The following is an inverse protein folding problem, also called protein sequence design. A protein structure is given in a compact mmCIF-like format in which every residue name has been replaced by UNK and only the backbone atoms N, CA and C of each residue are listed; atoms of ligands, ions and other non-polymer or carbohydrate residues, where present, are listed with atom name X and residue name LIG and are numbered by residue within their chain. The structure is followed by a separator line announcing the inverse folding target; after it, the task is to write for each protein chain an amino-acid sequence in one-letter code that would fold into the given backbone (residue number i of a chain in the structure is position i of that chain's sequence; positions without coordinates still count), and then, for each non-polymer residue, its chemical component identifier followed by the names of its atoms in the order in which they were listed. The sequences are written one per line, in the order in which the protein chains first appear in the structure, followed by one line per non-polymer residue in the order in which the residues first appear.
data_IF_193017084376
#
_entry.id   IF_193017084376
#
_cell.length_a   1.000
_cell.length_b   1.000
_cell.length_c   1.000
_cell.angle_alpha   90.00
_cell.angle_beta   90.00
_cell.angle_gamma   90.00
#
_symmetry.space_group_name_H-M   'P 1'
#
loop_
_entity.id
_entity.type
_entity.pdbx_description
1 polymer ?
#
# COMPACT_ATOMS: atom_id res chain seq x y z
N UNK A 1 -29.93 37.79 -43.20
CA UNK A 1 -29.39 38.99 -42.97
C UNK A 1 -28.64 39.23 -41.80
N UNK A 2 -27.51 38.84 -42.30
CA UNK A 2 -26.41 39.70 -43.09
C UNK A 2 -26.84 41.08 -41.95
N UNK A 3 -25.47 41.70 -41.84
CA UNK A 3 -23.79 41.26 -41.42
C UNK A 3 -23.30 41.86 -40.21
N UNK A 4 -21.89 41.02 -39.83
CA UNK A 4 -20.36 41.10 -40.04
C UNK A 4 -19.88 42.78 -39.93
N UNK A 5 -19.22 43.52 -39.24
CA UNK A 5 -17.98 42.90 -38.29
C UNK A 5 -17.32 43.98 -37.69
N UNK A 6 -16.46 43.36 -36.34
CA UNK A 6 -15.30 44.34 -36.15
C UNK A 6 -14.89 45.01 -34.64
N UNK A 7 -14.94 44.72 -33.53
CA UNK A 7 -13.08 44.51 -33.13
C UNK A 7 -13.01 44.67 -31.55
N UNK A 8 -11.70 43.49 -31.53
CA UNK A 8 -10.55 43.71 -30.57
C UNK A 8 -11.06 43.58 -28.79
N UNK A 9 -10.68 42.82 -28.22
CA UNK A 9 -10.28 42.82 -26.36
C UNK A 9 -9.78 43.37 -25.73
N UNK A 10 -9.92 43.85 -24.62
CA UNK A 10 -8.92 44.06 -23.67
C UNK A 10 -10.12 43.59 -22.63
N UNK A 11 -9.01 42.56 -21.59
CA UNK A 11 -9.55 41.90 -20.44
C UNK A 11 -8.42 42.52 -19.28
N UNK A 12 -8.87 43.28 -18.18
CA UNK A 12 -8.05 44.20 -17.38
C UNK A 12 -8.02 43.39 -15.85
N UNK A 13 -6.66 43.22 -15.23
CA UNK A 13 -6.84 42.82 -13.98
C UNK A 13 -6.51 44.01 -12.96
N UNK A 14 -6.66 43.64 -11.28
CA UNK A 14 -6.38 45.04 -10.68
C UNK A 14 -5.30 44.46 -10.11
N UNK A 15 -4.17 45.49 -9.93
CA UNK A 15 -3.21 46.02 -9.25
C UNK A 15 -2.81 45.67 -7.65
N UNK A 16 -2.63 45.10 -7.11
CA UNK A 16 -2.27 45.36 -5.12
C UNK A 16 -0.92 46.22 -5.28
N UNK A 17 -1.35 47.24 -4.20
CA UNK A 17 -0.41 48.43 -3.81
C UNK A 17 0.83 48.38 -2.47
N UNK A 18 1.74 48.66 -3.41
CA UNK A 18 3.21 48.69 -2.59
C UNK A 18 3.04 49.31 -1.08
N UNK A 19 3.25 49.03 0.00
CA UNK A 19 4.15 49.78 1.30
C UNK A 19 5.70 49.79 1.34
N UNK A 20 5.93 50.75 1.25
CA UNK A 20 7.64 51.56 1.97
C UNK A 20 7.44 51.63 3.61
N UNK A 21 8.39 50.73 4.37
CA UNK A 21 8.76 51.38 5.68
C UNK A 21 10.25 51.38 6.08
N UNK A 22 11.40 52.01 6.33
CA UNK A 22 11.94 52.85 6.75
C UNK A 22 13.19 51.53 7.32
N UNK A 23 14.33 52.03 7.34
CA UNK A 23 15.58 51.37 7.42
C UNK A 23 15.89 52.67 8.84
N UNK A 24 16.72 51.28 10.03
CA UNK A 24 17.89 52.31 11.04
C UNK A 24 18.29 51.10 12.25
N UNK A 25 19.38 50.71 12.01
CA UNK A 25 20.74 50.30 12.51
C UNK A 25 20.48 49.50 13.62
N UNK A 26 21.38 48.65 14.40
CA UNK A 26 23.29 48.26 13.90
C UNK A 26 23.66 46.32 14.72
N UNK A 27 24.58 46.16 14.16
CA UNK A 27 25.24 45.17 15.02
C UNK A 27 25.49 44.36 14.28
N UNK A 28 26.54 44.69 13.34
CA UNK A 28 27.92 44.03 12.78
C UNK A 28 28.93 43.23 13.85
N UNK A 29 29.42 41.84 13.54
CA UNK A 29 30.54 41.29 13.57
C UNK A 29 31.11 40.66 12.86
N UNK A 30 32.06 40.50 11.62
CA UNK A 30 32.46 39.31 10.79
C UNK A 30 33.69 39.40 11.47
N UNK A 31 34.49 38.74 11.32
CA UNK A 31 36.02 37.96 11.67
C UNK A 31 36.01 37.14 10.19
N UNK A 32 36.73 37.91 9.15
CA UNK A 32 37.72 37.32 8.36
C UNK A 32 39.08 36.32 8.66
N UNK A 33 38.64 34.98 8.17
CA UNK A 33 39.83 34.49 8.08
C UNK A 33 39.59 34.09 6.39
N UNK A 34 40.48 34.12 5.70
CA UNK A 34 40.70 34.38 4.13
C UNK A 34 41.83 33.24 4.25
N UNK A 35 41.75 32.20 2.80
CA UNK A 35 42.41 30.81 2.20
C UNK A 35 41.95 31.06 1.00
N UNK A 36 43.32 30.85 -0.01
CA UNK A 36 43.05 31.32 -1.55
C UNK A 36 42.10 30.46 -2.74
N UNK A 37 42.26 31.26 -3.39
CA UNK A 37 41.32 30.67 -5.06
C UNK A 37 42.26 29.52 -5.79
N UNK A 38 42.07 28.47 -5.86
CA UNK A 38 42.45 27.52 -7.18
C UNK A 38 41.35 27.15 -7.81
N UNK A 39 41.35 27.85 -9.55
CA UNK A 39 40.60 27.60 -10.25
C UNK A 39 40.33 25.87 -10.28
N UNK A 40 38.76 25.21 -10.87
CA UNK A 40 38.66 24.19 -11.05
C UNK A 40 37.42 24.78 -12.38
N UNK A 41 37.55 23.52 -13.70
CA UNK A 41 36.74 23.94 -14.78
C UNK A 41 35.71 22.55 -14.52
N UNK A 42 34.38 23.38 -15.20
CA UNK A 42 33.15 22.70 -15.33
C UNK A 42 33.40 20.70 -15.91
N UNK A 43 33.03 20.32 -15.57
CA UNK A 43 32.70 18.93 -15.41
C UNK A 43 31.52 18.57 -16.52
N UNK A 44 32.09 17.81 -17.79
CA UNK A 44 30.55 17.26 -18.50
C UNK A 44 31.16 15.72 -18.58
N UNK A 45 30.10 15.32 -18.09
CA UNK A 45 30.07 13.49 -18.17
C UNK A 45 30.05 13.08 -19.72
N UNK A 46 31.57 12.54 -19.94
CA UNK A 46 31.97 11.82 -20.71
C UNK A 46 32.09 9.89 -20.71
N UNK A 47 30.86 9.38 -21.25
CA UNK A 47 31.31 7.85 -21.48
C UNK A 47 32.90 7.71 -21.18
N UNK A 48 33.65 7.01 -20.36
CA UNK A 48 34.78 6.13 -20.05
C UNK A 48 34.48 4.56 -19.92
N UNK A 49 34.95 3.74 -20.92
CA UNK A 49 34.83 2.56 -21.59
C UNK A 49 36.40 2.04 -21.01
N UNK A 50 36.51 0.93 -19.71
CA UNK A 50 37.10 0.70 -19.29
C UNK A 50 38.35 -0.23 -20.18
N UNK A 51 39.90 0.04 -20.00
CA UNK A 51 40.80 -0.66 -20.82
C UNK A 51 41.30 -1.53 -19.46
N UNK A 52 41.10 -2.90 -20.24
CA UNK A 52 41.71 -3.79 -19.76
C UNK A 52 43.12 -4.27 -20.87
N UNK A 53 44.20 -4.15 -19.87
CA UNK A 53 45.62 -4.34 -20.26
C UNK A 53 46.08 -5.65 -19.54
N UNK A 54 46.18 -6.90 -20.80
CA UNK A 54 46.96 -8.20 -20.51
C UNK A 54 47.93 -8.49 -21.70
N UNK A 55 49.03 -9.50 -20.80
CA UNK A 55 50.21 -9.70 -21.82
C UNK A 55 50.14 -9.92 -22.87
N UNK A 56 50.82 -9.44 -23.73
CA UNK A 56 51.24 -10.20 -25.16
C UNK A 56 51.91 -11.81 -24.82
N UNK A 57 51.43 -12.57 -25.76
CA UNK A 57 52.24 -13.75 -26.28
C UNK A 57 51.87 -13.56 -27.66
N UNK A 58 52.75 -13.65 -28.74
CA UNK A 58 52.59 -14.21 -29.87
C UNK A 58 51.90 -15.54 -30.40
N UNK A 59 51.05 -15.51 -31.11
CA UNK A 59 51.22 -16.42 -32.41
C UNK A 59 50.34 -15.89 -33.30
N UNK A 60 50.41 -15.99 -34.77
CA UNK A 60 49.32 -16.03 -35.89
C UNK A 60 47.65 -16.27 -35.71
N UNK A 61 46.92 -16.28 -35.94
CA UNK A 61 46.22 -17.06 -36.71
C UNK A 61 45.09 -15.94 -37.31
N UNK A 62 44.36 -15.78 -38.20
CA UNK A 62 43.41 -14.85 -38.66
C UNK A 62 41.79 -16.03 -38.33
N UNK A 63 41.15 -14.98 -37.98
CA UNK A 63 39.41 -15.43 -37.92
C UNK A 63 39.25 -15.34 -39.38
N UNK A 64 38.90 -16.32 -40.06
CA UNK A 64 37.71 -16.09 -41.22
C UNK A 64 36.48 -16.89 -41.18
N UNK A 65 35.57 -15.78 -40.59
CA UNK A 65 34.12 -15.93 -40.96
C UNK A 65 33.73 -15.59 -42.43
N UNK A 66 33.99 -16.56 -42.80
CA UNK A 66 33.02 -16.53 -44.20
C UNK A 66 32.54 -17.70 -44.46
N UNK A 67 31.23 -17.80 -44.76
CA UNK A 67 31.07 -19.11 -45.02
C UNK A 67 30.85 -19.38 -46.47
N UNK A 68 31.74 -20.20 -47.06
CA UNK A 68 32.10 -20.70 -48.06
C UNK A 68 32.07 -22.11 -47.74
N UNK A 69 31.36 -23.12 -48.39
CA UNK A 69 31.58 -24.76 -48.18
C UNK A 69 32.90 -24.82 -48.96
N UNK A 70 33.79 -25.82 -48.45
CA UNK A 70 34.95 -26.28 -48.85
C UNK A 70 34.34 -27.89 -49.60
N UNK A 71 35.05 -28.06 -50.50
CA UNK A 71 34.61 -29.09 -51.62
C UNK A 71 34.81 -30.47 -50.88
N UNK A 72 35.24 -30.81 -49.59
CA UNK A 72 35.11 -32.08 -49.11
C UNK A 72 34.49 -31.68 -47.67
N UNK A 73 33.71 -31.09 -47.33
CA UNK A 73 32.75 -31.29 -46.88
C UNK A 73 31.23 -32.42 -46.84
N UNK A 74 31.43 -33.68 -46.88
CA UNK A 74 30.90 -35.23 -46.99
C UNK A 74 29.45 -34.51 -46.00
N UNK A 75 28.32 -33.75 -46.64
CA UNK A 75 27.15 -34.14 -46.28
C UNK A 75 26.63 -35.35 -45.63
N UNK A 76 26.60 -35.68 -44.83
CA UNK A 76 25.96 -36.98 -44.21
C UNK A 76 24.72 -37.03 -44.08
N UNK A 77 24.10 -38.26 -45.04
CA UNK A 77 22.15 -38.17 -45.48
C UNK A 77 21.99 -37.89 -44.12
N UNK A 78 21.59 -36.53 -43.98
CA UNK A 78 20.36 -35.89 -43.04
C UNK A 78 19.10 -35.72 -44.02
N UNK A 79 17.93 -36.47 -43.65
CA UNK A 79 15.98 -36.64 -44.12
C UNK A 79 15.79 -35.26 -44.20
N UNK A 80 16.48 -33.81 -44.06
CA UNK A 80 15.80 -32.75 -43.71
C UNK A 80 15.21 -32.36 -44.99
N UNK A 81 15.72 -32.69 -46.27
CA UNK A 81 16.13 -32.41 -47.65
C UNK A 81 14.77 -32.77 -48.30
N UNK A 82 14.35 -34.37 -47.69
CA UNK A 82 13.04 -34.68 -48.33
C UNK A 82 11.64 -33.59 -47.85
N UNK A 83 11.50 -32.92 -46.70
CA UNK A 83 10.52 -32.88 -46.58
C UNK A 83 10.37 -30.92 -46.76
N UNK A 84 10.99 -30.83 -48.19
CA UNK A 84 11.51 -29.32 -47.90
C UNK A 84 11.29 -29.01 -49.75
N UNK A 85 10.76 -30.29 -50.34
CA UNK A 85 10.49 -30.60 -51.88
C UNK A 85 9.33 -29.67 -52.18
N UNK A 86 9.06 -29.03 -53.46
CA UNK A 86 7.78 -28.70 -53.93
C UNK A 86 6.54 -29.83 -54.23
N UNK A 87 5.90 -29.44 -53.11
CA UNK A 87 4.50 -30.03 -53.18
C UNK A 87 3.52 -29.77 -54.43
N UNK A 88 3.05 -31.10 -55.46
CA UNK A 88 2.15 -31.20 -56.05
C UNK A 88 1.17 -31.91 -55.92
N UNK A 89 0.03 -31.21 -56.26
CA UNK A 89 -1.23 -31.94 -56.33
C UNK A 89 -1.55 -33.13 -57.49
N UNK A 90 -2.08 -34.26 -56.88
CA UNK A 90 -2.11 -35.31 -57.71
C UNK A 90 -3.86 -35.51 -57.82
N UNK A 91 -4.14 -36.23 -58.99
CA UNK A 91 -5.39 -36.07 -59.47
C UNK A 91 -6.97 -36.51 -58.17
N UNK A 92 -5.90 -37.64 -56.99
CA UNK A 92 -7.26 -37.93 -55.79
C UNK A 92 -7.09 -36.60 -54.90
N UNK A 93 -6.72 -35.97 -54.70
CA UNK A 93 -6.88 -34.42 -53.40
C UNK A 93 -6.13 -35.26 -52.69
N UNK A 94 -5.35 -36.03 -52.93
CA UNK A 94 -3.92 -35.81 -52.06
C UNK A 94 -2.41 -35.00 -52.18
N UNK A 95 -2.48 -34.17 -51.51
CA UNK A 95 -0.77 -33.85 -51.68
C UNK A 95 0.35 -34.23 -50.93
N UNK A 96 1.18 -34.77 -51.89
CA UNK A 96 2.24 -35.29 -51.64
C UNK A 96 3.56 -35.03 -51.93
N UNK A 97 4.91 -35.07 -51.56
CA UNK A 97 5.97 -34.47 -51.91
C UNK A 97 6.51 -35.46 -53.39
N UNK A 98 7.20 -34.38 -53.96
CA UNK A 98 8.31 -36.07 -55.83
C UNK A 98 8.83 -36.54 -55.00
N UNK A 99 8.79 -37.61 -54.44
CA UNK A 99 10.33 -38.68 -54.21
C UNK A 99 10.84 -39.38 -55.90
N UNK A 100 11.96 -39.09 -55.69
CA UNK A 100 12.87 -39.16 -56.47
C UNK A 100 13.83 -40.97 -56.82
N UNK A 101 13.44 -41.63 -55.47
CA UNK A 101 13.15 -43.08 -55.86
C UNK A 101 12.21 -44.12 -54.50
N UNK A 102 12.43 -45.22 -54.89
CA UNK A 102 11.30 -45.72 -53.63
C UNK A 102 12.28 -45.79 -52.67
N UNK A 103 13.15 -45.22 -52.25
CA UNK A 103 13.95 -45.68 -50.98
C UNK A 103 13.50 -44.50 -50.31
N UNK A 104 13.23 -43.37 -51.20
CA UNK A 104 12.55 -41.56 -50.03
C UNK A 104 11.43 -42.00 -49.81
N UNK A 105 10.93 -42.95 -50.71
CA UNK A 105 9.45 -42.52 -49.82
C UNK A 105 9.10 -43.76 -48.65
N UNK A 106 9.92 -44.63 -48.39
CA UNK A 106 10.04 -45.27 -47.25
C UNK A 106 10.28 -44.62 -46.32
N UNK A 107 11.48 -43.40 -46.77
CA UNK A 107 12.01 -43.03 -45.67
C UNK A 107 10.66 -41.85 -45.27
N UNK A 108 10.47 -41.31 -46.39
CA UNK A 108 9.18 -40.13 -45.74
C UNK A 108 8.19 -40.88 -45.20
N UNK A 109 7.51 -41.91 -45.12
CA UNK A 109 6.69 -42.78 -44.42
C UNK A 109 7.07 -43.01 -43.25
N UNK A 110 8.47 -43.85 -42.90
CA UNK A 110 8.94 -43.80 -41.51
C UNK A 110 9.35 -42.51 -41.01
N UNK A 111 9.47 -41.26 -41.45
CA UNK A 111 9.65 -40.43 -40.48
C UNK A 111 8.29 -39.75 -40.22
N UNK A 112 7.18 -39.89 -41.11
CA UNK A 112 5.38 -39.42 -40.82
C UNK A 112 5.37 -40.22 -39.86
N UNK A 113 5.38 -41.39 -39.74
CA UNK A 113 5.46 -42.39 -38.39
C UNK A 113 5.72 -41.95 -37.23
N UNK A 114 7.12 -41.55 -37.14
CA UNK A 114 8.18 -41.64 -36.47
C UNK A 114 7.31 -40.62 -35.50
N UNK A 115 7.21 -39.13 -37.03
CA UNK A 115 6.48 -37.97 -36.36
C UNK A 115 5.08 -38.10 -35.54
N UNK A 116 4.37 -38.97 -36.07
CA UNK A 116 3.04 -38.84 -35.69
C UNK A 116 2.87 -39.79 -34.12
N UNK A 117 4.05 -40.60 -34.00
CA UNK A 117 4.07 -41.86 -32.76
C UNK A 117 4.51 -40.08 -31.66
N UNK A 118 5.82 -39.41 -32.27
CA UNK A 118 5.81 -38.50 -30.98
C UNK A 118 4.33 -37.42 -30.68
N UNK A 119 3.84 -36.96 -31.92
CA UNK A 119 2.69 -36.47 -31.85
C UNK A 119 1.65 -37.05 -30.87
N UNK A 120 1.26 -38.04 -30.98
CA UNK A 120 0.20 -38.83 -30.51
C UNK A 120 0.79 -39.92 -28.45
N UNK A 121 1.44 -38.49 -27.97
CA UNK A 121 1.53 -39.11 -26.15
C UNK A 121 0.63 -38.84 -25.73
N UNK A 122 -0.47 -39.65 -25.31
CA UNK A 122 -1.40 -39.49 -24.21
C UNK A 122 -0.11 -39.32 -23.06
N UNK A 123 0.22 -37.46 -22.80
CA UNK A 123 1.08 -37.37 -22.41
C UNK A 123 -0.43 -36.42 -21.18
N UNK A 124 0.08 -37.44 -20.18
CA UNK A 124 -0.58 -37.06 -19.05
C UNK A 124 0.37 -35.33 -18.29
N UNK A 125 -0.52 -34.27 -18.12
CA UNK A 125 0.10 -33.04 -17.73
C UNK A 125 -0.11 -32.82 -16.53
N UNK A 126 0.63 -32.32 -15.43
CA UNK A 126 0.43 -31.44 -14.22
C UNK A 126 0.24 -29.70 -14.37
N UNK A 127 -1.34 -29.32 -14.28
CA UNK A 127 -1.54 -28.28 -14.04
C UNK A 127 -2.13 -27.47 -12.77
N UNK A 128 -1.60 -26.22 -12.93
CA UNK A 128 -2.25 -25.92 -11.54
C UNK A 128 -3.16 -24.52 -12.00
N UNK A 129 -4.65 -24.88 -11.43
CA UNK A 129 -5.66 -23.92 -11.86
C UNK A 129 -5.94 -22.80 -10.48
N UNK A 130 -5.85 -21.46 -10.92
CA UNK A 130 -6.01 -20.53 -9.67
C UNK A 130 -7.32 -19.59 -10.57
N UNK A 131 -8.40 -20.03 -9.54
CA UNK A 131 -9.62 -19.51 -10.37
C UNK A 131 -10.31 -18.38 -9.14
N UNK A 132 -11.27 -17.45 -9.56
CA UNK A 132 -11.92 -16.78 -8.75
C UNK A 132 -13.05 -16.77 -8.70
N UNK A 133 -14.14 -16.82 -7.51
CA UNK A 133 -15.42 -16.49 -7.36
C UNK A 133 -16.11 -15.08 -6.73
N UNK A 134 -17.19 -14.88 -8.06
CA UNK A 134 -17.52 -13.70 -7.29
C UNK A 134 -17.61 -13.58 -5.95
N UNK A 135 -18.05 -12.89 -5.19
CA UNK A 135 -18.24 -12.33 -3.43
C UNK A 135 -19.81 -12.53 -3.47
N UNK A 136 -20.59 -12.36 -4.09
CA UNK A 136 -21.78 -12.55 -4.21
C UNK A 136 -22.67 -13.94 -4.21
N UNK A 137 -21.44 -15.00 -4.89
CA UNK A 137 -21.75 -16.19 -5.22
C UNK A 137 -20.84 -17.01 -4.00
N UNK A 138 -20.72 -16.40 -2.66
CA UNK A 138 -19.60 -17.11 -1.62
C UNK A 138 -20.02 -18.27 -1.00
N UNK A 139 -21.51 -18.28 -0.89
CA UNK A 139 -22.19 -19.52 -0.41
C UNK A 139 -22.17 -21.11 -1.57
N UNK A 140 -22.22 -20.76 -2.89
CA UNK A 140 -22.23 -21.53 -4.03
C UNK A 140 -20.69 -21.88 -4.28
N UNK A 141 -19.68 -21.71 -3.38
CA UNK A 141 -18.04 -21.99 -3.83
C UNK A 141 -17.98 -23.26 -3.95
N UNK A 142 -18.66 -24.04 -2.60
CA UNK A 142 -18.93 -25.60 -3.10
C UNK A 142 -19.62 -26.10 -4.34
N UNK A 143 -20.67 -25.48 -4.13
CA UNK A 143 -21.14 -26.28 -6.03
C UNK A 143 -20.09 -25.98 -7.10
N UNK A 144 -19.11 -25.34 -7.08
CA UNK A 144 -18.20 -25.08 -8.37
C UNK A 144 -17.26 -25.86 -8.26
N UNK A 145 -16.97 -26.18 -7.20
CA UNK A 145 -15.84 -26.91 -6.23
C UNK A 145 -16.13 -28.56 -7.15
N UNK A 146 -17.23 -28.52 -6.63
CA UNK A 146 -17.92 -30.18 -6.99
C UNK A 146 -17.85 -30.38 -8.74
N UNK A 147 -18.22 -29.43 -9.65
CA UNK A 147 -18.69 -29.35 -10.82
C UNK A 147 -17.48 -29.45 -11.30
N UNK A 148 -15.98 -28.49 -11.03
CA UNK A 148 -14.82 -28.84 -11.29
C UNK A 148 -14.07 -30.38 -11.13
N UNK A 149 -13.94 -31.03 -9.89
CA UNK A 149 -13.80 -31.93 -9.60
C UNK A 149 -14.72 -33.31 -10.51
N UNK A 150 -15.80 -33.17 -11.07
CA UNK A 150 -16.58 -34.00 -12.03
C UNK A 150 -15.96 -33.79 -13.32
N UNK A 151 -16.04 -32.79 -13.79
CA UNK A 151 -15.23 -33.04 -14.81
C UNK A 151 -13.98 -33.39 -14.85
N UNK A 152 -13.08 -33.29 -13.96
CA UNK A 152 -11.42 -33.98 -13.78
C UNK A 152 -12.37 -35.93 -13.28
N UNK A 153 -12.93 -35.63 -12.91
CA UNK A 153 -13.21 -37.29 -12.56
C UNK A 153 -13.48 -37.79 -13.80
N UNK A 154 -14.48 -37.49 -14.38
CA UNK A 154 -15.15 -37.69 -16.00
C UNK A 154 -13.95 -37.93 -16.96
N UNK A 155 -12.77 -37.01 -17.03
CA UNK A 155 -12.01 -37.10 -17.79
C UNK A 155 -10.48 -37.88 -17.59
N UNK A 156 -10.70 -38.65 -16.45
CA UNK A 156 -9.93 -39.80 -16.06
C UNK A 156 -8.71 -38.56 -15.33
N UNK A 157 -8.92 -37.27 -14.74
CA UNK A 157 -7.73 -36.49 -14.37
C UNK A 157 -7.56 -36.93 -12.52
N UNK A 158 -6.59 -36.68 -11.97
CA UNK A 158 -6.16 -37.13 -10.84
C UNK A 158 -6.11 -35.56 -10.29
N UNK A 159 -6.40 -34.96 -9.43
CA UNK A 159 -6.34 -34.28 -8.31
C UNK A 159 -5.21 -34.43 -7.28
N UNK A 160 -4.20 -33.14 -7.21
CA UNK A 160 -3.29 -33.55 -6.40
C UNK A 160 -3.29 -32.68 -5.16
N UNK A 161 -3.76 -31.38 -5.40
CA UNK A 161 -3.82 -30.40 -4.55
C UNK A 161 -5.04 -29.81 -4.61
N UNK A 162 -5.89 -29.39 -3.08
CA UNK A 162 -6.74 -28.58 -3.79
C UNK A 162 -6.83 -27.91 -1.91
N UNK A 163 -6.90 -26.31 -2.60
CA UNK A 163 -6.46 -25.29 -1.46
C UNK A 163 -7.43 -24.23 -1.56
N UNK A 164 -8.48 -23.67 -0.76
CA UNK A 164 -9.62 -22.82 -0.13
C UNK A 164 -9.06 -21.80 0.20
N UNK A 165 -8.47 -20.51 -0.26
CA UNK A 165 -8.14 -19.29 0.41
C UNK A 165 -8.83 -18.75 0.70
N UNK A 166 -10.28 -18.64 0.71
CA UNK A 166 -11.18 -17.77 0.93
C UNK A 166 -11.39 -16.61 0.36
N UNK A 167 -12.58 -16.01 0.75
CA UNK A 167 -12.15 -14.56 0.41
C UNK A 167 -11.68 -13.16 0.32
N UNK A 168 -11.32 -12.36 -0.39
CA UNK A 168 -10.04 -11.84 -0.50
C UNK A 168 -10.10 -10.45 -1.13
N UNK A 169 -9.70 -9.23 -0.65
CA UNK A 169 -9.84 -8.12 -1.52
C UNK A 169 -9.38 -8.17 -2.72
N UNK A 170 -9.44 -7.62 -3.34
CA UNK A 170 -8.89 -7.74 -5.01
C UNK A 170 -8.07 -5.98 -4.99
N UNK A 171 -6.82 -5.97 -5.87
CA UNK A 171 -6.24 -4.79 -5.47
C UNK A 171 -6.68 -3.98 -7.05
N UNK A 172 -7.94 -4.12 -7.88
CA UNK A 172 -8.82 -3.66 -8.52
C UNK A 172 -10.26 -4.37 -8.72
N UNK A 173 -11.02 -3.32 -9.19
CA UNK A 173 -12.22 -3.99 -9.57
C UNK A 173 -12.34 -4.71 -10.55
N UNK A 174 -12.68 -6.02 -10.49
CA UNK A 174 -12.83 -6.97 -11.98
C UNK A 174 -14.06 -7.50 -11.96
N UNK A 175 -15.15 -7.30 -13.22
CA UNK A 175 -16.39 -7.31 -13.18
C UNK A 175 -17.32 -6.65 -12.08
N UNK A 176 -17.13 -5.48 -11.65
CA UNK A 176 -17.08 -4.71 -10.35
C UNK A 176 -17.27 -5.52 -9.05
N UNK A 177 -17.02 -6.78 -8.78
CA UNK A 177 -16.52 -6.86 -7.61
C UNK A 177 -15.34 -6.12 -6.71
N UNK A 178 -15.49 -6.15 -5.67
CA UNK A 178 -14.35 -5.47 -4.62
C UNK A 178 -13.12 -6.93 -4.09
N UNK A 179 -14.43 -7.67 -3.81
CA UNK A 179 -13.68 -9.34 -3.66
C UNK A 179 -13.58 -10.38 -4.28
N UNK A 180 -12.92 -11.62 -4.12
CA UNK A 180 -13.60 -12.62 -4.47
C UNK A 180 -12.80 -14.08 -3.61
N UNK A 181 -13.56 -15.24 -3.74
CA UNK A 181 -13.03 -16.25 -3.46
C UNK A 181 -12.33 -16.75 -4.28
N UNK A 182 -10.75 -17.23 -3.72
CA UNK A 182 -9.98 -17.83 -4.23
C UNK A 182 -9.41 -19.57 -4.38
N UNK A 183 -9.43 -20.48 -5.21
CA UNK A 183 -9.46 -21.60 -5.46
C UNK A 183 -7.98 -21.86 -5.80
N UNK A 184 -7.27 -22.48 -5.55
CA UNK A 184 -5.98 -23.14 -6.05
C UNK A 184 -5.76 -24.63 -5.98
N UNK A 185 -6.27 -25.03 -7.11
CA UNK A 185 -6.20 -26.64 -6.93
C UNK A 185 -5.02 -27.15 -8.26
N UNK A 186 -4.04 -28.28 -8.38
CA UNK A 186 -3.21 -28.63 -8.80
C UNK A 186 -3.85 -30.33 -9.01
N UNK A 187 -3.86 -30.23 -10.62
CA UNK A 187 -4.32 -31.77 -10.65
C UNK A 187 -3.28 -32.28 -12.19
N UNK A 188 -3.50 -33.59 -12.57
CA UNK A 188 -3.21 -34.26 -13.77
C UNK A 188 -4.24 -34.24 -14.83
N UNK A 189 -4.08 -33.88 -16.34
CA UNK A 189 -4.84 -33.93 -17.16
C UNK A 189 -4.16 -34.25 -18.30
N UNK A 190 -5.20 -34.88 -19.51
CA UNK A 190 -4.85 -35.04 -20.80
C UNK A 190 -4.59 -33.73 -21.10
N UNK A 191 -3.49 -33.54 -22.02
CA UNK A 191 -3.39 -32.21 -22.76
C UNK A 191 -4.53 -32.11 -23.71
N UNK A 192 -5.10 -32.98 -24.75
CA UNK A 192 -6.31 -32.87 -25.26
C UNK A 192 -7.73 -32.06 -24.64
N UNK A 193 -7.77 -32.29 -23.41
CA UNK A 193 -9.30 -32.09 -22.98
C UNK A 193 -8.78 -30.45 -22.16
N UNK A 194 -7.69 -29.78 -21.65
CA UNK A 194 -7.40 -28.67 -21.32
C UNK A 194 -8.47 -27.49 -21.62
N UNK A 195 -8.61 -27.39 -23.24
CA UNK A 195 -8.88 -26.09 -23.54
C UNK A 195 -10.33 -26.54 -23.49
N UNK A 196 -11.24 -27.49 -23.18
CA UNK A 196 -12.22 -27.72 -23.05
C UNK A 196 -12.57 -27.66 -21.58
N UNK A 197 -11.91 -27.78 -20.47
CA UNK A 197 -11.80 -27.56 -19.19
C UNK A 197 -11.37 -25.70 -18.75
N UNK A 198 -10.64 -24.82 -19.68
CA UNK A 198 -10.72 -23.63 -19.70
C UNK A 198 -12.12 -22.92 -19.90
N UNK A 199 -12.57 -23.58 -20.95
CA UNK A 199 -14.20 -23.05 -21.93
C UNK A 199 -15.20 -23.60 -20.61
N UNK A 200 -15.45 -24.38 -20.29
CA UNK A 200 -16.09 -25.26 -18.92
C UNK A 200 -15.99 -23.82 -18.17
N UNK A 201 -14.64 -23.58 -17.41
CA UNK A 201 -14.39 -21.98 -16.57
C UNK A 201 -15.11 -20.91 -17.08
N UNK A 202 -15.21 -20.56 -18.31
CA UNK A 202 -15.50 -19.06 -19.02
C UNK A 202 -16.59 -19.38 -19.34
N UNK A 203 -17.41 -20.53 -19.42
CA UNK A 203 -19.04 -20.52 -19.49
C UNK A 203 -19.87 -20.34 -17.53
N UNK A 204 -18.95 -20.32 -17.29
CA UNK A 204 -19.44 -20.58 -15.46
C UNK A 204 -19.44 -18.59 -15.02
N UNK A 205 -20.92 -17.64 -14.91
CA UNK A 205 -20.89 -16.57 -14.98
C UNK A 205 -20.22 -16.22 -13.25
N UNK A 206 -20.61 -17.51 -12.45
CA UNK A 206 -19.98 -17.50 -11.28
C UNK A 206 -18.41 -17.03 -10.69
N UNK A 207 -17.63 -17.55 -12.04
CA UNK A 207 -16.42 -17.34 -12.14
C UNK A 207 -16.05 -16.11 -13.00
N UNK A 208 -15.17 -15.31 -11.99
CA UNK A 208 -15.01 -13.81 -12.10
C UNK A 208 -13.63 -13.80 -13.30
N UNK A 209 -12.62 -14.40 -13.29
CA UNK A 209 -10.83 -15.15 -13.87
C UNK A 209 -10.67 -16.12 -13.41
N UNK A 210 -9.76 -16.81 -14.07
CA UNK A 210 -9.25 -18.07 -14.44
C UNK A 210 -7.99 -17.96 -14.81
N UNK A 211 -6.95 -18.42 -14.35
CA UNK A 211 -5.49 -18.50 -15.21
C UNK A 211 -4.44 -19.86 -14.74
N UNK A 212 -4.67 -21.15 -15.69
CA UNK A 212 -4.05 -22.36 -16.24
C UNK A 212 -2.77 -21.85 -16.49
N UNK A 213 -1.75 -23.00 -15.46
CA UNK A 213 -0.49 -22.69 -15.89
C UNK A 213 -0.13 -24.57 -15.82
N UNK A 214 1.02 -24.57 -16.78
CA UNK A 214 1.91 -26.26 -17.06
C UNK A 214 2.77 -26.10 -15.80
N UNK A 215 2.89 -27.05 -15.32
CA UNK A 215 3.99 -27.50 -14.54
C UNK A 215 4.41 -28.56 -14.97
N UNK A 216 5.94 -29.01 -14.40
CA UNK A 216 6.91 -29.84 -14.39
C UNK A 216 6.52 -31.15 -13.60
N UNK A 217 5.84 -30.78 -12.46
CA UNK A 217 5.87 -31.87 -11.54
C UNK A 217 4.23 -31.93 -10.46
N UNK A 218 3.68 -33.14 -10.21
CA UNK A 218 2.76 -33.01 -9.59
C UNK A 218 3.06 -32.25 -7.98
N UNK A 219 3.06 -30.92 -7.69
CA UNK A 219 2.91 -30.29 -6.48
C UNK A 219 1.65 -30.99 -5.78
N UNK A 220 1.91 -31.23 -4.62
CA UNK A 220 1.51 -32.20 -3.43
C UNK A 220 1.12 -30.66 -2.08
N UNK A 221 2.80 -30.12 -1.80
CA UNK A 221 2.42 -29.66 -1.00
C UNK A 221 1.57 -28.50 -0.45
N UNK A 222 1.03 -28.54 1.15
CA UNK A 222 -0.16 -27.32 1.06
C UNK A 222 0.18 -25.80 1.06
N UNK A 223 -0.48 -24.79 0.04
CA UNK A 223 0.20 -23.73 -0.35
C UNK A 223 -1.07 -22.84 0.79
N UNK A 224 -0.69 -22.58 2.03
CA UNK A 224 -1.25 -21.14 2.58
C UNK A 224 -1.62 -19.80 1.74
N UNK A 225 -2.58 -19.33 1.60
CA UNK A 225 -2.63 -18.14 0.91
C UNK A 225 -1.84 -17.26 1.17
N UNK A 226 -1.54 -16.44 0.27
CA UNK A 226 -0.30 -15.41 0.69
C UNK A 226 -0.68 -14.39 1.18
N UNK A 227 0.07 -13.49 2.30
CA UNK A 227 -0.82 -12.77 3.39
C UNK A 227 -1.45 -11.42 2.92
N UNK A 228 -2.28 -11.02 3.27
CA UNK A 228 -2.97 -9.95 2.19
C UNK A 228 -2.12 -8.47 2.34
N UNK A 229 -1.63 -8.07 1.35
CA UNK A 229 -1.20 -6.90 0.98
C UNK A 229 -0.90 -6.17 2.03
N UNK A 230 -2.23 -5.48 2.65
CA UNK A 230 -2.31 -4.82 3.96
C UNK A 230 -1.50 -5.61 5.20
N UNK A 231 -1.43 -6.92 5.41
CA UNK A 231 -0.92 -7.43 6.88
C UNK A 231 0.74 -7.35 6.74
N UNK A 232 0.95 -7.72 5.54
CA UNK A 232 2.86 -7.31 5.80
C UNK A 232 3.19 -5.52 5.95
N UNK A 233 2.49 -4.98 5.78
CA UNK A 233 2.82 -3.54 5.92
C UNK A 233 2.61 -3.15 7.42
N UNK A 234 1.96 -4.25 8.17
CA UNK A 234 1.56 -4.18 9.62
C UNK A 234 2.43 -4.67 10.59
N UNK A 235 3.32 -5.67 9.75
CA UNK A 235 4.33 -6.35 10.90
C UNK A 235 3.59 -8.03 11.42
N UNK A 236 2.34 -7.98 10.67
CA UNK A 236 1.26 -8.90 11.54
C UNK A 236 0.08 -8.41 12.78
N UNK A 237 -0.64 -8.77 13.48
CA UNK A 237 -1.46 -7.88 14.33
C UNK A 237 -3.00 -8.09 13.43
N UNK A 238 -3.73 -7.85 14.49
CA UNK A 238 -5.59 -7.90 13.32
C UNK A 238 -5.99 -6.77 12.86
N UNK A 239 -6.70 -6.54 12.11
CA UNK A 239 -7.18 -5.65 11.32
C UNK A 239 -7.77 -4.67 12.55
N UNK A 240 -8.03 -3.18 12.37
CA UNK A 240 -8.75 -2.44 12.42
C UNK A 240 -10.08 -2.63 12.71
N UNK A 241 -11.26 -2.93 13.38
CA UNK A 241 -12.36 -3.05 13.67
C UNK A 241 -13.01 -1.61 14.02
N UNK A 242 -14.24 -1.86 12.73
CA UNK A 242 -15.66 -0.75 12.64
C UNK A 242 -15.11 0.62 11.51
N UNK A 243 -13.53 0.96 10.56
CA UNK A 243 -13.37 1.64 10.31
C UNK A 243 -14.30 1.88 9.12
N UNK A 244 -14.75 3.02 9.11
CA UNK A 244 -15.69 3.07 7.48
C UNK A 244 -15.18 4.34 6.43
N UNK A 245 -15.33 4.28 5.23
CA UNK A 245 -15.23 5.31 4.14
C UNK A 245 -15.83 6.67 4.59
N UNK A 246 -15.32 7.67 5.14
CA UNK A 246 -15.70 8.73 5.69
C UNK A 246 -16.30 9.88 4.06
N UNK A 247 -17.51 10.44 4.28
CA UNK A 247 -18.21 11.13 3.39
C UNK A 247 -17.11 12.81 3.20
N UNK A 248 -15.99 12.67 2.52
CA UNK A 248 -15.14 13.69 2.93
C UNK A 248 -15.60 14.71 1.97
N UNK A 249 -15.31 15.85 1.50
CA UNK A 249 -15.13 16.87 0.08
C UNK A 249 -14.01 16.81 -0.17
N UNK A 250 -13.84 17.07 -1.35
CA UNK A 250 -12.92 16.99 -2.26
C UNK A 250 -11.17 17.72 -1.64
N UNK A 251 -11.51 18.74 -1.10
CA UNK A 251 -10.28 19.31 -0.53
C UNK A 251 -9.34 18.40 0.81
N UNK A 252 -10.69 18.28 1.53
CA UNK A 252 -10.24 17.83 2.86
C UNK A 252 -9.97 16.06 2.41
N UNK A 253 -10.74 15.87 1.45
CA UNK A 253 -10.28 14.27 0.81
C UNK A 253 -8.60 14.05 0.55
N UNK A 254 -8.40 15.17 -0.18
CA UNK A 254 -6.60 15.08 -0.70
C UNK A 254 -6.31 15.28 0.40
N UNK A 255 -6.07 16.05 1.31
CA UNK A 255 -5.08 16.67 2.58
C UNK A 255 -4.87 15.32 3.33
N UNK A 256 -6.00 14.80 3.72
CA UNK A 256 -6.25 13.56 4.59
C UNK A 256 -5.03 11.98 3.39
N UNK A 257 -5.93 11.85 2.64
CA UNK A 257 -5.25 11.16 1.94
C UNK A 257 -3.50 11.29 1.58
N UNK A 258 -3.04 12.55 1.47
CA UNK A 258 -1.58 13.15 1.15
C UNK A 258 -0.91 12.77 3.03
N UNK A 259 -1.28 13.15 4.32
CA UNK A 259 -1.13 12.41 5.40
C UNK A 259 -1.09 10.90 5.87
N UNK A 260 -2.27 10.08 5.18
CA UNK A 260 -1.81 8.70 5.44
C UNK A 260 -0.83 7.66 4.27
N UNK A 261 -0.57 8.37 3.44
CA UNK A 261 0.49 8.23 2.69
C UNK A 261 1.43 8.90 3.19
N UNK A 262 1.67 9.80 4.15
CA UNK A 262 3.19 9.85 4.68
C UNK A 262 3.02 9.06 6.08
N UNK A 263 2.15 8.65 6.42
CA UNK A 263 2.36 7.77 7.53
C UNK A 263 2.76 6.53 7.41
N UNK A 264 2.34 6.18 6.03
CA UNK A 264 2.95 4.75 5.24
C UNK A 264 4.93 4.83 5.21
N UNK A 265 5.08 6.29 4.86
CA UNK A 265 6.44 6.47 5.13
C UNK A 265 6.92 6.09 6.25
N UNK A 266 6.59 6.93 7.75
CA UNK A 266 6.67 7.11 8.62
C UNK A 266 6.60 6.05 9.18
N UNK A 267 5.94 4.81 9.02
CA UNK A 267 6.26 3.20 9.42
C UNK A 267 7.18 2.25 8.75
N UNK A 268 7.45 2.90 7.57
CA UNK A 268 8.72 2.14 6.96
C UNK A 268 10.64 2.69 7.59
N UNK A 269 10.15 4.18 7.89
CA UNK A 269 11.39 4.90 8.43
C UNK A 269 11.20 3.90 9.93
N UNK A 270 10.24 3.75 10.72
CA UNK A 270 10.42 3.35 12.03
C UNK A 270 11.13 2.02 12.00
N UNK A 271 10.59 1.04 10.88
CA UNK A 271 10.55 -0.23 10.41
C UNK A 271 12.20 -0.47 10.06
N UNK A 272 12.84 0.15 9.68
CA UNK A 272 14.44 0.55 9.01
C UNK A 272 14.61 0.55 10.34
N UNK A 273 14.84 1.35 11.07
CA UNK A 273 15.72 1.70 12.31
C UNK A 273 15.34 1.24 13.76
N UNK A 274 14.30 0.80 14.24
CA UNK A 274 14.12 -0.10 15.35
C UNK A 274 13.11 -1.31 15.13
N UNK A 275 13.28 -2.17 16.11
CA UNK A 275 12.88 -3.30 15.92
C UNK A 275 10.69 -3.05 15.88
N UNK A 276 9.98 -3.49 15.43
CA UNK A 276 8.74 -2.96 15.33
C UNK A 276 8.37 -4.47 16.06
N UNK A 277 6.61 -4.10 16.20
CA UNK A 277 5.84 -5.24 16.83
C UNK A 277 4.70 -5.38 16.64
N UNK A 278 3.75 -6.20 16.49
CA UNK A 278 3.03 -6.55 15.55
C UNK A 278 2.04 -5.32 16.26
N UNK A 279 0.91 -4.97 15.41
CA UNK A 279 -0.18 -3.93 15.56
C UNK A 279 -0.95 -4.31 16.56
N UNK A 280 -1.55 -3.70 17.58
CA UNK A 280 -2.25 -3.68 18.42
C UNK A 280 -3.71 -3.47 17.89
N UNK A 281 -5.09 -3.99 18.98
CA UNK A 281 -6.09 -4.09 17.95
C UNK A 281 -6.56 -3.20 18.44
N UNK A 282 -6.88 -2.20 17.24
CA UNK A 282 -7.26 -0.97 16.98
C UNK A 282 -9.35 -1.05 16.51
N UNK A 283 -10.34 0.11 17.70
CA UNK A 283 -11.79 -0.19 17.63
C UNK A 283 -11.68 1.26 16.77
N UNK A 284 -11.71 1.45 15.31
CA UNK A 284 -11.83 2.39 15.21
C UNK A 284 -13.64 2.86 14.59
N UNK A 285 -14.80 2.09 15.67
CA UNK A 285 -15.75 2.28 15.18
C UNK A 285 -16.77 3.15 15.25
N UNK A 286 -17.69 3.88 14.65
CA UNK A 286 -18.57 5.32 15.08
C UNK A 286 -19.00 5.18 16.65
N UNK A 287 -19.37 3.58 17.18
CA UNK A 287 -19.68 3.78 18.78
C UNK A 287 -18.44 3.95 19.53
N UNK A 288 -17.53 3.71 19.50
CA UNK A 288 -16.40 3.91 20.01
C UNK A 288 -16.01 5.63 20.26
N UNK A 289 -15.70 6.26 19.13
CA UNK A 289 -15.61 7.69 18.75
C UNK A 289 -17.08 8.75 19.61
N UNK A 290 -18.49 7.82 19.61
CA UNK A 290 -19.13 8.62 20.35
C UNK A 290 -19.37 8.67 21.79
N UNK A 291 -18.41 7.22 22.31
CA UNK A 291 -18.25 7.22 23.78
C UNK A 291 -17.82 8.56 24.20
N UNK A 292 -16.39 8.01 23.57
CA UNK A 292 -15.60 9.22 23.49
C UNK A 292 -15.89 10.81 23.44
N UNK A 293 -16.76 11.19 22.67
CA UNK A 293 -16.87 12.45 22.97
C UNK A 293 -18.21 12.55 23.66
N UNK A 294 -19.18 12.08 24.21
CA UNK A 294 -19.97 11.69 25.11
C UNK A 294 -19.17 11.94 26.47
N UNK A 295 -17.83 11.48 26.56
CA UNK A 295 -16.77 11.48 27.82
C UNK A 295 -16.66 13.05 28.10
N UNK A 296 -15.97 13.43 26.73
CA UNK A 296 -15.59 14.75 26.64
C UNK A 296 -16.67 15.94 27.12
N UNK A 297 -17.97 15.65 26.61
CA UNK A 297 -19.23 16.92 26.80
C UNK A 297 -19.85 16.48 28.40
N UNK A 298 -19.38 15.69 28.72
CA UNK A 298 -20.53 14.44 29.92
C UNK A 298 -21.57 14.56 29.76
N UNK A 299 -21.87 14.20 29.02
CA UNK A 299 -23.39 14.02 28.28
C UNK A 299 -23.51 12.95 27.05
N UNK A 300 -24.97 12.12 27.01
CA UNK A 300 -24.63 11.53 25.75
C UNK A 300 -25.86 12.33 24.76
N UNK A 301 -24.36 12.91 23.67
CA UNK A 301 -24.86 13.50 22.19
C UNK A 301 -26.30 12.59 21.41
N UNK A 302 -27.32 13.15 20.93
CA UNK A 302 -28.01 12.98 20.34
C UNK A 302 -28.16 13.38 19.16
N UNK A 303 -28.13 12.95 17.93
CA UNK A 303 -27.21 11.45 17.51
C UNK A 303 -26.21 10.98 18.19
N UNK A 304 -25.81 10.14 18.11
CA UNK A 304 -24.29 9.51 18.54
C UNK A 304 -23.10 10.91 17.58
N UNK A 305 -21.90 10.62 17.84
CA UNK A 305 -21.18 11.34 17.54
C UNK A 305 -20.74 10.35 15.84
N UNK A 306 -20.63 10.44 15.07
CA UNK A 306 -20.17 9.59 13.63
C UNK A 306 -19.05 10.40 13.06
N UNK A 307 -17.50 10.09 13.60
CA UNK A 307 -16.70 10.90 12.78
C UNK A 307 -16.81 10.71 10.97
N UNK A 308 -17.40 9.42 10.49
CA UNK A 308 -17.54 9.52 8.83
C UNK A 308 -18.78 10.11 8.47
N UNK A 309 -19.56 11.02 9.08
CA UNK A 309 -20.46 11.51 8.37
C UNK A 309 -20.17 12.40 7.71
N UNK A 310 -18.72 13.67 7.64
CA UNK A 310 -18.88 14.75 7.11
C UNK A 310 -17.26 15.03 7.25
N UNK A 311 -16.52 16.08 6.52
CA UNK A 311 -15.51 16.86 6.43
C UNK A 311 -15.31 17.09 8.05
N UNK A 312 -16.17 18.00 8.45
CA UNK A 312 -15.76 18.25 9.83
C UNK A 312 -16.03 17.86 10.79
N UNK A 313 -16.75 16.36 11.10
CA UNK A 313 -16.64 15.57 12.08
C UNK A 313 -15.58 14.53 11.65
N UNK A 314 -14.79 14.12 10.70
CA UNK A 314 -13.75 13.89 10.54
C UNK A 314 -12.54 14.28 11.15
N UNK A 315 -12.54 15.60 10.76
CA UNK A 315 -11.05 16.65 11.31
C UNK A 315 -10.92 16.52 12.67
N UNK A 316 -12.63 16.64 13.47
CA UNK A 316 -12.56 16.94 14.95
C UNK A 316 -12.40 15.16 15.33
N UNK A 317 -12.83 14.10 14.74
CA UNK A 317 -12.18 12.97 15.09
C UNK A 317 -10.61 12.96 14.86
N UNK A 318 -9.96 13.32 13.65
CA UNK A 318 -8.25 13.03 13.81
C UNK A 318 -7.71 14.51 14.33
N UNK A 319 -8.62 14.72 15.64
CA UNK A 319 -7.95 16.07 16.43
C UNK A 319 -7.46 15.15 17.68
N UNK A 320 -8.68 14.20 17.88
CA UNK A 320 -8.73 13.34 19.20
C UNK A 320 -7.63 12.68 19.63
N UNK A 321 -7.03 12.18 18.94
CA UNK A 321 -5.45 11.28 18.88
C UNK A 321 -4.33 11.97 18.51
N UNK A 322 -3.79 12.14 17.16
CA UNK A 322 -2.73 12.78 16.93
C UNK A 322 -1.75 13.57 17.41
N UNK A 323 -2.72 14.80 18.13
CA UNK A 323 -2.03 15.95 19.27
C UNK A 323 -1.03 14.79 20.44
N UNK A 324 -1.69 13.48 21.05
CA UNK A 324 -1.27 12.77 22.50
C UNK A 324 0.14 11.98 21.66
N UNK A 325 0.34 11.64 19.97
CA UNK A 325 1.25 10.95 19.70
C UNK A 325 2.21 12.19 19.30
N UNK A 326 2.31 13.15 19.38
CA UNK A 326 2.93 14.21 19.03
C UNK A 326 3.64 14.75 20.41
N UNK A 327 2.92 15.11 21.52
CA UNK A 327 3.55 15.15 22.83
C UNK A 327 3.93 13.67 23.44
N UNK A 328 3.92 12.94 23.20
CA UNK A 328 4.72 11.71 23.17
C UNK A 328 5.80 11.36 22.81
N UNK A 329 5.96 11.90 21.01
CA UNK A 329 7.60 12.21 20.97
C UNK A 329 8.15 13.47 21.42
N UNK A 330 7.99 14.34 22.23
CA UNK A 330 8.46 15.02 22.91
C UNK A 330 8.89 14.55 24.22
N UNK A 331 8.03 14.09 25.10
CA UNK A 331 8.48 13.31 26.37
C UNK A 331 9.28 11.99 25.88
N UNK A 332 8.99 11.38 25.08
CA UNK A 332 9.85 10.62 24.62
C UNK A 332 11.17 10.35 24.25
N UNK A 333 11.50 12.19 23.64
CA UNK A 333 12.88 12.23 23.38
C UNK A 333 14.15 12.12 23.72
N UNK A 334 14.61 13.26 25.20
CA UNK A 334 15.09 12.69 25.97
C UNK A 334 15.21 11.71 26.67
N UNK A 335 14.54 10.57 26.46
CA UNK A 335 14.60 9.07 27.10
C UNK A 335 15.60 8.28 26.00
N UNK A 336 15.43 9.15 25.02
CA UNK A 336 16.43 8.11 23.95
C UNK A 336 18.19 7.92 24.00
N UNK A 337 18.48 7.25 24.12
CA UNK A 337 20.04 7.46 24.21
C UNK A 337 20.82 7.18 22.85
N UNK A 338 20.07 6.26 21.76
CA UNK A 338 20.59 6.18 20.70
C UNK A 338 20.58 7.26 19.69
N UNK A 339 21.49 7.92 18.88
CA UNK A 339 21.58 8.89 18.09
C UNK A 339 20.80 8.83 16.53
N UNK A 340 20.36 7.42 16.11
CA UNK A 340 19.70 6.92 15.22
C UNK A 340 18.17 7.54 15.81
N UNK A 341 17.55 6.82 17.01
CA UNK A 341 16.58 6.80 16.96
C UNK A 341 15.70 8.20 17.53
N UNK A 342 17.06 8.76 18.00
CA UNK A 342 16.95 10.20 18.34
C UNK A 342 16.72 11.11 16.96
N UNK A 343 17.33 11.06 16.07
CA UNK A 343 16.91 11.32 14.75
C UNK A 343 15.85 11.30 14.16
N UNK A 344 15.43 9.93 14.31
CA UNK A 344 14.23 9.05 13.80
C UNK A 344 13.05 10.10 14.80
N UNK A 345 12.36 10.11 15.65
CA UNK A 345 11.73 10.32 16.72
C UNK A 345 11.97 12.02 16.50
N UNK A 346 12.81 12.81 16.33
CA UNK A 346 13.09 14.67 15.30
C UNK A 346 12.25 14.78 14.42
N UNK A 347 12.80 13.42 13.53
CA UNK A 347 12.44 13.77 11.95
C UNK A 347 10.62 13.43 12.06
N UNK A 348 10.27 12.59 12.68
CA UNK A 348 8.39 12.52 12.91
C UNK A 348 8.15 13.47 13.56
N UNK A 349 8.53 13.74 14.38
CA UNK A 349 8.02 14.79 15.27
C UNK A 349 7.90 16.32 14.57
N UNK A 350 8.54 16.83 14.06
CA UNK A 350 8.98 18.23 13.22
C UNK A 350 7.38 17.43 11.71
N UNK A 351 7.04 16.15 10.92
CA UNK A 351 6.15 15.96 10.38
C UNK A 351 4.90 15.70 10.56
N UNK A 352 5.21 15.16 12.10
CA UNK A 352 3.11 15.08 12.88
C UNK A 352 3.05 16.34 13.14
N UNK A 353 3.81 17.21 13.56
CA UNK A 353 3.61 19.14 13.96
C UNK A 353 2.83 19.86 13.07
N UNK A 354 3.74 19.03 11.64
CA UNK A 354 3.23 20.37 10.59
C UNK A 354 1.19 19.51 9.98
N UNK A 355 1.07 18.56 10.54
CA UNK A 355 -0.05 17.78 10.19
C UNK A 355 -1.26 17.81 11.21
N UNK A 356 -0.76 18.33 12.54
CA UNK A 356 -1.19 18.12 13.59
C UNK A 356 -1.62 20.28 13.60
N UNK A 357 -1.13 21.20 12.84
CA UNK A 357 -1.18 22.54 12.58
C UNK A 357 -2.22 22.69 11.46
N UNK A 358 -2.09 21.91 10.34
CA UNK A 358 -2.93 21.55 9.24
C UNK A 358 -4.72 21.53 9.58
N UNK A 359 -4.40 20.33 10.63
CA UNK A 359 -6.08 20.09 11.09
C UNK A 359 -6.30 20.98 12.32
N UNK A 360 -5.73 21.73 12.88
CA UNK A 360 -5.58 22.54 13.87
C UNK A 360 -6.24 23.96 12.91
N UNK A 361 -5.38 23.93 12.03
CA UNK A 361 -5.70 25.51 11.13
C UNK A 361 -6.98 25.18 10.28
N UNK A 362 -7.61 23.97 9.63
CA UNK A 362 -8.55 23.96 9.38
C UNK A 362 -9.72 24.03 10.20
N UNK A 363 -9.81 23.35 11.24
CA UNK A 363 -10.43 23.60 12.44
C UNK A 363 -10.81 25.04 12.83
N UNK A 364 -10.21 26.11 13.06
CA UNK A 364 -9.86 27.24 13.56
C UNK A 364 -10.56 28.16 12.45
N UNK A 365 -10.09 27.72 10.79
CA UNK A 365 -11.08 28.32 9.99
C UNK A 365 -12.37 28.77 9.98
N UNK A 366 -13.03 27.31 11.00
CA UNK A 366 -14.32 26.96 11.48
C UNK A 366 -14.70 26.99 12.43
N UNK A 367 -14.00 27.75 13.66
CA UNK A 367 -14.11 27.52 14.95
C UNK A 367 -15.59 27.80 15.75
N UNK A 368 -16.27 29.18 14.69
CA UNK A 368 -17.50 29.53 15.05
C UNK A 368 -18.10 28.65 14.41
N UNK A 369 -18.36 27.91 13.33
CA UNK A 369 -19.27 26.76 12.46
C UNK A 369 -20.11 26.16 13.91
N UNK A 370 -21.40 25.52 13.72
CA UNK A 370 -22.15 24.68 14.61
C UNK A 370 -21.58 23.74 13.89
N UNK A 371 -20.98 22.53 14.73
CA UNK A 371 -21.16 21.52 13.80
C UNK A 371 -22.69 20.75 14.02
N UNK A 372 -23.46 20.09 12.84
CA UNK A 372 -24.45 19.70 12.63
C UNK A 372 -24.51 17.93 12.78
N UNK A 373 -25.42 17.69 13.54
CA UNK A 373 -26.82 17.82 13.69
C UNK A 373 -26.86 18.87 15.44
N UNK A 374 -25.26 18.71 16.00
CA UNK A 374 -25.38 19.29 17.59
C UNK A 374 -25.92 20.78 17.73
N UNK A 375 -25.54 21.31 17.04
CA UNK A 375 -25.50 22.51 17.39
C UNK A 375 -24.78 23.62 18.04
N UNK A 376 -23.53 23.00 18.23
CA UNK A 376 -22.32 23.29 19.52
C UNK A 376 -21.11 23.68 18.22
N UNK A 377 -20.23 24.71 18.19
CA UNK A 377 -19.55 25.09 17.90
C UNK A 377 -18.18 24.41 17.79
N UNK A 378 -17.52 24.18 16.83
CA UNK A 378 -15.78 23.43 16.69
C UNK A 378 -15.07 23.98 17.52
N UNK A 379 -15.11 25.38 17.79
CA UNK A 379 -14.24 25.86 18.71
C UNK A 379 -15.07 24.87 20.69
N UNK A 380 -15.98 25.10 20.46
CA UNK A 380 -16.20 24.23 21.91
C UNK A 380 -16.32 22.25 21.52
N UNK A 381 -16.27 21.97 20.91
CA UNK A 381 -15.86 20.77 20.47
C UNK A 381 -14.41 20.40 20.97
N UNK A 382 -13.63 20.94 20.30
CA UNK A 382 -12.24 21.37 20.77
C UNK A 382 -11.77 21.56 22.03
N UNK A 383 -12.40 22.38 22.37
CA UNK A 383 -12.00 22.80 24.08
C UNK A 383 -12.64 21.23 24.75
N UNK A 384 -13.77 21.16 24.62
CA UNK A 384 -14.03 19.73 25.48
C UNK A 384 -13.15 18.96 25.35
N UNK A 385 -12.59 18.30 24.11
CA UNK A 385 -11.78 17.08 24.02
C UNK A 385 -10.24 18.06 24.56
N UNK A 386 -10.03 18.60 24.73
CA UNK A 386 -8.84 19.02 25.21
C UNK A 386 -8.94 19.17 26.78
N UNK A 387 -9.81 19.26 27.44
CA UNK A 387 -10.30 19.36 28.73
C UNK A 387 -10.19 17.85 28.82
N UNK A 388 -10.77 16.73 28.40
CA UNK A 388 -11.30 15.38 28.41
C UNK A 388 -9.82 14.68 28.17
N UNK A 389 -8.79 15.38 27.62
CA UNK A 389 -7.25 14.88 27.60
C UNK A 389 -6.52 14.79 28.80
N UNK A 390 -6.56 15.97 29.05
CA UNK A 390 -5.83 16.50 30.92
C UNK A 390 -7.02 15.63 31.56
N UNK A 391 -7.56 16.06 31.87
CA UNK A 391 -8.61 15.01 32.99
C UNK A 391 -8.02 13.61 32.95
N UNK A 392 -7.91 13.15 31.89
CA UNK A 392 -7.34 11.59 31.87
C UNK A 392 -6.02 11.52 31.91
N UNK A 393 -5.28 12.61 31.83
CA UNK A 393 -3.85 12.42 31.54
C UNK A 393 -3.14 12.65 33.38
N UNK A 394 -4.10 12.98 33.95
CA UNK A 394 -3.95 13.08 35.56
C UNK A 394 -2.75 14.07 35.35
N UNK A 395 -2.31 15.01 34.91
CA UNK A 395 -1.22 16.13 34.95
C UNK A 395 -0.89 17.33 34.30
N UNK A 396 -2.15 17.99 35.09
CA UNK A 396 -2.37 19.25 34.72
C UNK A 396 -2.59 19.37 33.15
N UNK A 397 -2.57 21.09 32.99
CA UNK A 397 -3.09 21.43 31.66
C UNK A 397 -1.79 21.21 30.51
N UNK A 398 -2.69 20.19 29.62
CA UNK A 398 -0.85 20.25 28.43
C UNK A 398 -1.53 19.47 27.01
N UNK A 399 -2.57 20.34 27.04
CA UNK A 399 -3.37 20.43 25.91
C UNK A 399 -4.64 21.52 25.98
N UNK A 400 -4.80 22.10 24.91
CA UNK A 400 -5.62 23.16 24.50
C UNK A 400 -6.62 22.84 23.48
N UNK A 401 -7.82 23.90 23.65
CA UNK A 401 -8.26 23.35 22.38
C UNK A 401 -7.92 24.79 20.94
N UNK A 402 -8.87 25.61 20.49
CA UNK A 402 -8.66 26.31 19.30
C UNK A 402 -9.44 27.54 19.85
N UNK A 403 -9.28 27.91 20.91
CA UNK A 403 -9.68 29.28 21.37
C UNK A 403 -9.57 29.20 22.77
N UNK A 404 -8.67 30.09 23.76
CA UNK A 404 -8.54 30.11 25.11
C UNK A 404 -8.84 31.08 25.92
N UNK A 405 -8.45 31.68 26.47
CA UNK A 405 -8.82 32.87 27.64
C UNK A 405 -7.90 33.66 27.31
N UNK A 406 -7.56 35.27 27.33
CA UNK A 406 -6.80 35.94 26.80
C UNK A 406 -5.11 35.87 27.75
N UNK A 407 -5.04 35.48 29.07
CA UNK A 407 -3.93 35.34 29.77
C UNK A 407 -3.98 33.93 29.31
N UNK A 408 -4.12 33.14 28.53
CA UNK A 408 -3.29 31.43 28.03
C UNK A 408 -3.06 31.66 26.59
N UNK A 409 -3.50 32.56 26.11
CA UNK A 409 -2.93 32.97 24.82
C UNK A 409 -1.35 33.26 24.51
N UNK A 410 -0.54 33.39 23.91
CA UNK A 410 0.70 33.26 23.78
C UNK A 410 1.14 35.03 24.16
N UNK A 411 2.12 35.07 24.62
CA UNK A 411 2.11 36.23 25.31
C UNK A 411 1.25 36.80 26.20
N UNK A 412 0.14 36.37 26.36
CA UNK A 412 -1.07 36.59 27.34
C UNK A 412 -1.68 37.69 26.59
N UNK A 413 -1.39 37.77 25.32
CA UNK A 413 -2.18 39.27 24.43
C UNK A 413 -3.40 38.17 23.34
N UNK A 414 -3.59 37.49 22.39
CA UNK A 414 -4.36 36.85 22.07
C UNK A 414 -5.13 35.64 22.29
N UNK A 415 -6.11 34.89 21.66
CA UNK A 415 -6.80 34.05 21.90
C UNK A 415 -6.90 32.61 20.88
N UNK A 416 -6.71 33.13 19.73
CA UNK A 416 -6.59 31.95 18.79
C UNK A 416 -5.40 31.21 19.07
N UNK A 417 -5.58 29.98 19.06
CA UNK A 417 -4.44 28.86 19.95
C UNK A 417 -4.39 28.06 18.44
N UNK A 418 -4.12 28.36 17.65
CA UNK A 418 -3.63 27.37 16.44
C UNK A 418 -2.80 26.18 16.56
N UNK A 419 -1.54 26.46 17.49
CA UNK A 419 -0.71 25.68 18.21
C UNK A 419 -0.68 25.51 19.49
N UNK A 420 -0.96 24.84 19.82
CA UNK A 420 -0.75 24.60 21.64
C UNK A 420 0.69 24.44 22.10
N UNK A 421 0.85 25.69 22.76
CA UNK A 421 2.09 24.89 23.61
C UNK A 421 2.30 25.94 25.21
N UNK A 422 3.12 25.24 26.25
CA UNK A 422 3.01 25.89 27.34
C UNK A 422 3.60 27.48 26.95
N UNK A 423 4.06 27.86 28.36
CA UNK A 423 3.91 29.37 28.35
C UNK A 423 5.41 30.07 27.95
N UNK A 424 5.91 29.01 27.80
CA UNK A 424 7.16 29.13 26.98
C UNK A 424 7.21 29.04 25.40
N UNK A 425 5.62 28.67 24.65
CA UNK A 425 4.83 28.25 23.51
C UNK A 425 5.99 26.93 23.15
N UNK A 426 6.51 26.19 23.63
CA UNK A 426 7.07 24.75 23.77
C UNK A 426 5.54 23.54 23.64
N UNK A 427 6.24 23.25 22.47
CA UNK A 427 5.54 21.78 22.71
C UNK A 427 5.29 20.70 24.34
N UNK A 428 4.47 20.51 24.62
CA UNK A 428 3.84 19.70 25.86
C UNK A 428 4.35 18.42 25.34
N UNK A 429 5.35 18.24 27.17
CA UNK A 429 5.72 16.54 26.84
C UNK A 429 4.37 15.58 27.38
N UNK A 430 4.39 13.98 27.00
CA UNK A 430 3.48 13.30 27.73
C UNK A 430 4.26 12.16 28.42
N UNK A 431 4.09 11.50 29.62
CA UNK A 431 4.67 10.14 29.43
C UNK A 431 4.10 8.83 29.06
N UNK A 432 4.51 7.79 28.88
CA UNK A 432 3.63 6.57 28.43
C UNK A 432 2.27 6.17 29.48
N UNK A 433 2.63 6.86 30.53
CA UNK A 433 1.68 6.88 31.37
C UNK A 433 0.16 7.41 30.95
N UNK A 434 0.45 8.88 30.91
CA UNK A 434 -0.45 9.86 30.78
C UNK A 434 -0.76 9.27 29.02
N UNK A 435 -0.15 8.69 28.25
CA UNK A 435 -0.81 8.58 26.80
C UNK A 435 -1.80 7.43 26.62
N UNK A 436 -1.04 6.22 28.00
CA UNK A 436 -2.08 4.98 28.10
C UNK A 436 -3.39 5.50 28.36
N UNK A 437 -3.86 6.45 29.77
CA UNK A 437 -4.63 6.81 30.28
C UNK A 437 -5.72 7.21 29.10
N UNK A 438 -5.39 8.11 28.17
CA UNK A 438 -5.88 8.68 27.31
C UNK A 438 -6.23 8.08 25.86
N UNK A 439 -5.55 7.45 25.73
CA UNK A 439 -5.75 6.91 24.43
C UNK A 439 -6.51 5.07 25.12
N UNK A 440 -6.50 4.56 25.99
CA UNK A 440 -7.64 3.71 26.51
C UNK A 440 -9.34 4.41 27.20
N UNK A 441 -9.44 5.97 27.03
CA UNK A 441 -10.47 6.69 27.82
C UNK A 441 -10.66 6.30 29.20
N UNK A 442 -10.09 5.45 30.03
CA UNK A 442 -10.42 4.89 31.17
C UNK A 442 -9.65 6.03 32.28
N UNK A 443 -9.14 6.94 32.28
CA UNK A 443 -7.53 7.61 32.75
C UNK A 443 -7.10 6.66 34.16
N UNK A 444 -6.77 4.94 33.08
CA UNK A 444 -6.33 3.81 34.23
C UNK A 444 -5.02 3.61 32.77
N UNK A 445 -3.92 3.29 33.15
CA UNK A 445 -2.60 2.92 32.15
C UNK A 445 -2.77 1.50 31.87
N UNK A 446 -3.30 0.52 33.11
CA UNK A 446 -3.59 -0.61 33.43
C UNK A 446 -4.74 -1.10 32.97
N UNK A 447 -5.84 -0.54 32.83
CA UNK A 447 -6.98 -0.96 32.38
C UNK A 447 -7.14 -0.75 30.81
N UNK A 448 -7.28 -1.37 29.79
CA UNK A 448 -7.68 -1.42 28.55
C UNK A 448 -8.92 -0.64 28.16
N UNK A 449 -9.43 -0.16 26.85
CA UNK A 449 -10.46 0.72 26.64
C UNK A 449 -10.76 1.38 25.62
N UNK A 450 -11.31 2.30 24.95
CA UNK A 450 -11.21 3.07 23.88
C UNK A 450 -10.85 2.10 22.69
N UNK A 451 -10.07 3.06 22.19
CA UNK A 451 -9.20 2.94 20.58
C UNK A 451 -8.84 1.11 21.15
N UNK A 452 -8.67 1.39 22.26
CA UNK A 452 -7.44 -0.08 22.13
C UNK A 452 -8.47 -0.79 23.30
N UNK A 453 -9.25 -1.40 23.05
CA UNK A 453 -10.08 -2.81 23.85
C UNK A 453 -9.26 -4.08 23.89
N UNK A 454 -8.26 -4.19 23.62
CA UNK A 454 -7.52 -5.29 23.97
C UNK A 454 -5.88 -4.96 24.84
N UNK A 455 -6.01 -3.49 24.90
CA UNK A 455 -4.45 -3.21 25.12
C UNK A 455 -3.63 -2.67 23.96
N UNK A 456 -2.41 -1.47 24.44
CA UNK A 456 -1.70 -1.31 23.27
C UNK A 456 -0.62 -2.14 23.17
N UNK A 457 0.20 -2.54 22.60
CA UNK A 457 1.41 -3.05 22.24
C UNK A 457 2.65 -2.57 22.42
N UNK A 458 4.06 -3.40 22.59
CA UNK A 458 5.04 -3.23 22.90
C UNK A 458 4.98 -3.33 24.68
N UNK A 459 6.95 -3.45 24.82
CA UNK A 459 7.16 -3.71 26.33
C UNK A 459 6.73 -2.53 27.33
N UNK A 460 6.66 -1.22 26.80
CA UNK A 460 5.91 -0.08 28.00
C UNK A 460 4.83 -0.49 27.93
N UNK A 461 3.91 -0.70 27.09
CA UNK A 461 2.42 -0.45 27.09
C UNK A 461 2.26 -2.23 28.46
N UNK A 462 2.71 -3.12 27.59
CA UNK A 462 2.49 -4.26 28.34
C UNK A 462 3.08 -4.22 29.66
N UNK A 463 3.96 -3.69 29.99
CA UNK A 463 4.73 -3.43 31.54
C UNK A 463 3.26 -2.83 32.80
N UNK A 464 2.41 -2.24 32.23
CA UNK A 464 1.45 -1.69 32.85
C UNK A 464 0.08 -2.46 33.02
N UNK A 465 0.45 -3.91 32.10
CA UNK A 465 -1.02 -4.49 31.85
C UNK A 465 -0.94 -5.62 33.43
N UNK A 466 0.05 -6.23 33.17
CA UNK A 466 0.65 -7.35 34.47
C UNK A 466 0.86 -7.02 35.55
N UNK A 467 1.01 -5.64 35.77
CA UNK A 467 0.73 -5.18 37.65
C UNK A 467 -0.40 -5.12 37.95
N UNK A 468 -1.46 -5.88 37.86
CA UNK A 468 -3.02 -6.16 38.34
C UNK A 468 -2.57 -7.35 38.63
N UNK A 469 -1.63 -8.53 38.36
CA UNK A 469 -1.73 -9.39 38.78
C UNK A 469 -0.29 -9.98 39.65
N UNK A 470 0.23 -9.27 40.53
CA UNK A 470 0.89 -9.09 41.83
C UNK A 470 0.16 -8.35 42.62
N UNK A 471 -1.33 -9.39 43.53
CA UNK A 471 -1.87 -9.36 44.70
C UNK A 471 -1.34 -10.44 45.68
N UNK A 472 -1.04 -9.64 46.60
CA UNK A 472 -1.11 -10.49 48.34
C UNK A 472 0.33 -11.53 48.30
#
# INVERSE_FOLDING_TARGET
MESLLHNSANVVAPTLPRLQIGSGFFGNQSSFLKFPQENSSLGRRTLLVVEAKKNKNNDDKQDAHSFIPKPDETTGFFPEAVLLKEKKVQEDGKILPEFADDEEQELYESLNLQLQSALNVERMRHYEVVYLIHEKHAEEVESVNEKVQDFLREKKGRVWRLNDWGLRSLAYKIKKANSAHYMLMNFELEAKWINDFKTMLDQDERVIRHLVMKRDEAITEDCPPPPEWDTIRAGGGPPPKGAKKANLGPWTRDVITQFAYQEVGHLKAIKKTVKGFPRPQLDLSPSVFAKVIDHAFNKTLKPPFDPYANSVNFLIASYLIPYVGLTGYVGANPKLENAASKRLVAGLLGVESGQDAIIRGLLYDRAVDKVKPYGITVAEFTNHISHLRNRLGHAGWKDEGLIVPKFRGAEERIRGNVLAGDEFSMAYDRTPEEILRIVYGTGNETVPGGFFPKGAKGEIAKSHLNRGHRHK
#
